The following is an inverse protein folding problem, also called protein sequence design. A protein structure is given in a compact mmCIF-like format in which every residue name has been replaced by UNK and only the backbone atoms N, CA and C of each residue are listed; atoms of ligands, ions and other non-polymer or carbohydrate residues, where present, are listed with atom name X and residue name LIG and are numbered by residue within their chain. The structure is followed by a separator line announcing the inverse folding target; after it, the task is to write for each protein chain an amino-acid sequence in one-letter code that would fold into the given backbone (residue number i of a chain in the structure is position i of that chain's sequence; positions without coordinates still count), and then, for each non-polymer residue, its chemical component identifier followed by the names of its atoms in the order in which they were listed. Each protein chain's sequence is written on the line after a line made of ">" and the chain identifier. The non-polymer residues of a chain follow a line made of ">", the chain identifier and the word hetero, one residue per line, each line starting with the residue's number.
data_IF_420520266184
#
_entry.id   IF_420520266184
#
_cell.length_a   1.000
_cell.length_b   1.000
_cell.length_c   1.000
_cell.angle_alpha   90.00
_cell.angle_beta   90.00
_cell.angle_gamma   90.00
#
_symmetry.space_group_name_H-M   'P 1'
#
loop_
_entity.id
_entity.type
_entity.pdbx_description
1 polymer ?
#
# COMPACT_ATOMS: atom_id res chain seq x y z
N UNK A 1 -13.33 -28.63 5.62
CA UNK A 1 -13.76 -27.41 6.14
C UNK A 1 -15.04 -27.63 6.91
N UNK A 2 -15.12 -26.61 7.86
CA UNK A 2 -16.10 -26.88 8.80
C UNK A 2 -17.36 -25.82 8.40
N UNK A 3 -18.65 -26.12 8.37
CA UNK A 3 -20.20 -25.44 8.36
C UNK A 3 -19.37 -23.69 8.56
N UNK A 4 -19.06 -23.60 9.91
CA UNK A 4 -18.95 -21.70 10.27
C UNK A 4 -17.53 -21.10 9.14
N UNK A 5 -16.62 -21.89 8.80
CA UNK A 5 -15.44 -21.31 7.99
C UNK A 5 -16.15 -21.12 6.59
N UNK A 6 -17.03 -21.77 5.98
CA UNK A 6 -17.63 -21.72 4.45
C UNK A 6 -18.86 -20.87 4.42
N UNK A 7 -19.66 -20.32 5.73
CA UNK A 7 -20.38 -19.70 5.73
C UNK A 7 -19.43 -17.92 5.65
N UNK A 8 -18.97 -18.00 6.65
CA UNK A 8 -17.45 -17.07 6.57
C UNK A 8 -16.89 -16.48 5.28
N UNK A 9 -16.67 -17.49 4.45
CA UNK A 9 -16.13 -17.32 3.19
C UNK A 9 -17.09 -16.64 2.16
N UNK A 10 -18.13 -17.58 2.47
CA UNK A 10 -19.51 -17.14 0.84
C UNK A 10 -19.62 -15.74 1.55
N UNK A 11 -19.92 -15.25 2.81
CA UNK A 11 -20.18 -13.73 3.12
C UNK A 11 -19.41 -13.08 2.31
N UNK A 12 -17.73 -12.92 2.61
CA UNK A 12 -17.04 -12.30 2.35
C UNK A 12 -16.92 -12.23 0.68
N UNK A 13 -17.00 -12.92 -0.31
CA UNK A 13 -16.33 -13.63 -1.27
C UNK A 13 -14.64 -13.20 -1.44
N UNK A 14 -14.31 -14.94 -1.27
CA UNK A 14 -13.50 -14.61 -1.05
C UNK A 14 -12.30 -14.17 -2.53
N UNK A 15 -13.13 -14.32 -3.49
CA UNK A 15 -12.15 -14.06 -5.10
C UNK A 15 -12.34 -12.43 -4.60
N UNK A 16 -12.96 -11.61 -4.29
CA UNK A 16 -13.19 -10.06 -4.25
C UNK A 16 -12.11 -10.39 -3.65
N UNK A 17 -12.10 -10.61 -1.78
CA UNK A 17 -11.25 -10.01 -1.07
C UNK A 17 -9.69 -10.48 -1.61
N UNK A 18 -9.36 -11.49 -2.47
CA UNK A 18 -8.42 -11.76 -2.91
C UNK A 18 -7.69 -10.78 -3.71
N UNK A 19 -8.95 -10.45 -4.84
CA UNK A 19 -8.39 -9.42 -5.80
C UNK A 19 -8.08 -7.54 -5.26
N UNK A 20 -9.01 -7.19 -3.97
CA UNK A 20 -8.52 -6.48 -3.30
C UNK A 20 -7.23 -6.20 -2.53
N UNK A 21 -6.97 -7.47 -2.43
CA UNK A 21 -5.25 -8.02 -1.63
C UNK A 21 -4.11 -7.61 -2.48
N UNK A 22 -4.22 -8.15 -3.60
CA UNK A 22 -3.48 -7.62 -5.31
C UNK A 22 -3.29 -6.51 -5.50
N UNK A 23 -4.57 -5.80 -5.62
CA UNK A 23 -4.25 -4.56 -5.88
C UNK A 23 -3.44 -3.56 -4.64
N UNK A 24 -3.84 -3.98 -3.69
CA UNK A 24 -2.87 -3.07 -2.18
C UNK A 24 -1.01 -3.59 -2.45
N UNK A 25 -1.07 -5.01 -2.75
CA UNK A 25 0.49 -5.29 -3.52
C UNK A 25 1.16 -4.21 -4.31
N UNK A 26 0.37 -4.14 -5.41
CA UNK A 26 0.81 -3.80 -6.72
C UNK A 26 0.76 -1.95 -6.36
N UNK A 27 -0.18 -1.52 -5.36
CA UNK A 27 0.44 -0.10 -5.23
C UNK A 27 1.65 -0.07 -4.48
N UNK A 28 1.66 -1.15 -3.35
CA UNK A 28 2.99 -1.13 -2.39
C UNK A 28 4.25 -1.23 -3.25
N UNK A 29 3.92 -2.21 -3.84
CA UNK A 29 5.08 -2.22 -4.90
C UNK A 29 4.97 -1.05 -5.92
N UNK A 30 4.68 -0.77 -6.21
CA UNK A 30 4.80 1.14 -6.85
C UNK A 30 5.63 1.95 -6.15
N UNK A 31 5.17 1.94 -5.17
CA UNK A 31 5.68 3.15 -4.07
C UNK A 31 7.44 2.47 -4.08
N UNK A 32 7.74 1.20 -3.54
CA UNK A 32 9.36 0.83 -3.74
C UNK A 32 9.72 1.17 -4.98
N UNK A 33 9.37 0.49 -5.86
CA UNK A 33 10.19 1.20 -7.33
C UNK A 33 10.37 2.43 -7.25
N UNK A 34 9.38 3.66 -6.70
CA UNK A 34 9.69 5.10 -7.06
C UNK A 34 10.16 5.66 -5.86
N UNK A 35 11.17 4.57 -4.87
CA UNK A 35 12.07 5.00 -4.03
C UNK A 35 13.36 4.79 -4.56
N UNK A 36 13.63 3.05 -5.23
CA UNK A 36 14.75 3.18 -5.56
C UNK A 36 15.28 3.95 -7.16
N UNK A 37 14.20 4.78 -7.89
CA UNK A 37 14.36 5.01 -9.34
C UNK A 37 14.79 6.71 -8.70
N UNK A 38 14.36 7.11 -7.55
CA UNK A 38 14.68 8.63 -7.09
C UNK A 38 16.00 8.58 -6.43
N UNK A 39 16.65 7.67 -5.86
CA UNK A 39 17.94 7.30 -5.39
C UNK A 39 19.27 7.40 -6.22
N UNK A 40 18.47 6.65 -7.85
CA UNK A 40 19.26 6.82 -8.46
C UNK A 40 19.51 7.71 -9.88
N UNK A 41 18.79 8.91 -9.52
CA UNK A 41 19.19 10.06 -10.47
C UNK A 41 20.02 10.64 -9.91
N UNK A 42 21.27 11.06 -10.91
CA UNK A 42 22.26 12.71 -11.14
C UNK A 42 21.09 13.53 -12.22
N UNK A 43 20.38 14.25 -11.95
CA UNK A 43 20.11 15.61 -12.71
C UNK A 43 18.74 15.97 -12.85
N UNK A 44 18.81 17.10 -13.79
CA UNK A 44 17.60 17.90 -13.93
C UNK A 44 16.62 18.02 -12.85
N UNK A 45 16.38 19.31 -12.12
CA UNK A 45 15.70 19.71 -10.75
C UNK A 45 14.01 19.04 -11.28
N UNK A 46 13.39 19.79 -11.97
CA UNK A 46 12.41 19.80 -12.70
C UNK A 46 11.40 18.20 -12.55
N UNK A 47 12.17 17.35 -13.39
CA UNK A 47 11.77 15.89 -13.31
C UNK A 47 11.76 15.52 -12.35
N UNK A 48 13.24 15.95 -11.13
CA UNK A 48 13.51 15.15 -10.33
C UNK A 48 12.06 15.70 -9.49
N UNK A 49 11.82 17.05 -9.15
CA UNK A 49 11.06 17.40 -8.32
C UNK A 49 9.78 17.12 -8.43
N UNK A 50 8.77 16.73 -9.63
CA UNK A 50 7.45 15.90 -9.53
C UNK A 50 7.75 14.66 -9.67
N UNK A 51 9.06 13.76 -9.54
CA UNK A 51 9.12 12.41 -9.20
C UNK A 51 8.83 12.48 -7.32
N UNK A 52 9.65 13.34 -6.68
CA UNK A 52 9.82 13.76 -4.98
C UNK A 52 8.10 13.46 -5.15
N UNK A 53 7.58 14.64 -5.57
CA UNK A 53 6.14 15.01 -5.15
C UNK A 53 4.99 13.61 -5.30
N UNK A 54 4.93 12.99 -6.34
CA UNK A 54 4.69 11.69 -6.65
C UNK A 54 5.34 10.65 -5.68
N UNK A 55 6.07 10.52 -4.72
CA UNK A 55 6.47 9.91 -4.41
C UNK A 55 5.69 9.67 -2.75
N UNK A 56 5.45 11.23 -2.47
CA UNK A 56 5.20 11.53 -1.15
C UNK A 56 3.99 11.70 -1.03
N UNK A 57 3.36 11.90 -2.52
CA UNK A 57 1.72 11.40 -2.32
C UNK A 57 1.22 10.24 -2.56
N UNK A 58 2.53 9.56 -2.89
CA UNK A 58 2.08 7.92 -2.53
C UNK A 58 2.47 7.10 -1.72
N UNK A 59 3.25 7.79 -0.99
CA UNK A 59 3.37 7.49 0.63
C UNK A 59 2.39 8.11 1.68
N UNK A 60 1.96 9.15 1.49
CA UNK A 60 0.38 9.71 2.14
C UNK A 60 -0.71 8.48 2.03
N UNK A 61 -0.71 8.21 0.50
CA UNK A 61 -2.02 7.55 0.22
C UNK A 61 -1.35 5.81 0.75
N UNK A 62 -0.65 5.55 1.01
CA UNK A 62 0.09 4.30 1.79
C UNK A 62 -0.38 4.37 3.59
N UNK A 63 -0.24 5.36 4.03
CA UNK A 63 -0.34 5.73 5.74
C UNK A 63 -2.10 5.70 5.63
N UNK A 64 -2.48 6.10 4.95
CA UNK A 64 -4.31 6.39 4.91
C UNK A 64 -4.86 5.03 4.56
N UNK A 65 -4.21 3.90 3.59
CA UNK A 65 -4.54 2.90 3.87
C UNK A 65 -4.38 1.94 5.14
N UNK A 66 -3.20 2.66 6.00
CA UNK A 66 -2.66 1.70 6.77
C UNK A 66 -3.33 1.89 8.25
N UNK A 67 -4.10 3.01 8.30
CA UNK A 67 -5.09 3.07 9.10
C UNK A 67 -6.06 2.28 9.74
N UNK A 68 -6.56 1.31 9.13
CA UNK A 68 -7.60 0.59 9.47
C UNK A 68 -6.84 -1.04 10.48
N UNK A 69 -5.29 -0.50 10.24
CA UNK A 69 -4.66 -1.67 11.12
C UNK A 69 -4.20 -1.07 12.54
N UNK A 70 -4.36 0.52 12.42
CA UNK A 70 -3.44 0.81 13.89
C UNK A 70 -3.93 0.31 14.97
N UNK A 71 -4.73 -1.03 15.37
CA UNK A 71 -4.77 -1.33 16.51
C UNK A 71 -3.66 -3.12 16.50
N UNK A 72 -3.00 -3.31 15.33
CA UNK A 72 -2.49 -4.36 15.06
C UNK A 72 -1.22 -4.13 15.67
N UNK A 73 -0.75 -5.11 16.72
CA UNK A 73 0.80 -5.36 16.99
C UNK A 73 2.20 -4.79 15.95
N UNK A 74 1.65 -5.48 14.85
CA UNK A 74 2.90 -4.53 14.08
C UNK A 74 2.65 -3.36 13.24
N UNK A 75 1.58 -2.40 13.36
CA UNK A 75 1.49 -1.04 13.36
C UNK A 75 2.41 -0.52 14.42
N UNK A 76 3.14 0.53 12.75
CA UNK A 76 4.18 1.12 13.51
C UNK A 76 3.62 3.03 13.51
N UNK A 77 4.33 3.43 14.58
CA UNK A 77 3.49 5.29 14.67
C UNK A 77 4.25 5.81 13.68
N UNK A 78 4.93 5.54 12.84
CA UNK A 78 5.41 6.28 11.57
C UNK A 78 4.34 6.17 10.61
N UNK A 79 3.52 4.88 10.31
CA UNK A 79 2.56 5.14 9.57
C UNK A 79 1.34 6.09 9.55
N UNK A 80 1.39 6.64 10.51
CA UNK A 80 0.39 7.83 10.88
C UNK A 80 0.28 8.56 9.71
N UNK A 81 -0.27 9.25 9.00
CA UNK A 81 -0.56 10.41 8.02
C UNK A 81 0.16 11.52 8.35
#
# INVERSE_FOLDING_TARGET
>A
MDQPSAHHMVRHDPERVLAECDAKRQIVTAHARWQDALSGTAGDDARRTERLVAWQTLGHVLRVMALPYADHSDYTPEWQP
#
